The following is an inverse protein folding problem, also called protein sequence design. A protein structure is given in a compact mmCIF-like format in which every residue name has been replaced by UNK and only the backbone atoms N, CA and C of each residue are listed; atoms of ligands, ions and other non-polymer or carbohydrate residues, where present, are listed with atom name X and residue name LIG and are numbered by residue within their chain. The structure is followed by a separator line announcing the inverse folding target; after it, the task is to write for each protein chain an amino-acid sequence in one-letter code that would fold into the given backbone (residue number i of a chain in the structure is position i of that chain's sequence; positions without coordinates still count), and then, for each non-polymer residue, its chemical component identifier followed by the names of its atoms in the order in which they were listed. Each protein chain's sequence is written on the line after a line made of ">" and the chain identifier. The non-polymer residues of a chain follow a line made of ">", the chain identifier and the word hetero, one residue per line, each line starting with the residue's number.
data_IF_815455975958
#
_entry.id   IF_815455975958
#
_cell.length_a   1.000
_cell.length_b   1.000
_cell.length_c   1.000
_cell.angle_alpha   90.00
_cell.angle_beta   90.00
_cell.angle_gamma   90.00
#
_symmetry.space_group_name_H-M   'P 1'
#
loop_
_entity.id
_entity.type
_entity.pdbx_description
1 polymer ?
#
# COMPACT_ATOMS: atom_id res chain seq x y z
N UNK A 1 -60.69 12.58 6.38
CA UNK A 1 -61.08 11.49 6.43
C UNK A 1 -60.47 10.05 6.69
N UNK A 2 -60.46 9.87 7.89
CA UNK A 2 -60.39 8.40 8.52
C UNK A 2 -59.71 7.02 7.28
N UNK A 3 -59.24 6.57 8.00
CA UNK A 3 -58.23 6.03 9.49
C UNK A 3 -57.13 5.33 9.33
N UNK A 4 -56.68 4.91 10.36
CA UNK A 4 -55.40 4.10 10.63
C UNK A 4 -56.03 2.36 10.61
N UNK A 5 -55.16 2.04 10.35
CA UNK A 5 -55.04 0.25 10.88
C UNK A 5 -53.25 -0.10 11.56
N UNK A 6 -53.70 -0.16 12.86
CA UNK A 6 -52.78 -1.19 13.69
C UNK A 6 -52.23 -2.59 13.53
N UNK A 7 -51.78 -3.68 13.61
CA UNK A 7 -51.38 -4.78 14.44
C UNK A 7 -50.71 -5.27 14.10
N UNK A 8 -49.57 -6.12 14.61
CA UNK A 8 -49.37 -6.62 15.82
C UNK A 8 -47.57 -7.41 16.33
N UNK A 9 -47.99 -7.29 17.23
CA UNK A 9 -46.26 -7.38 18.00
C UNK A 9 -46.39 -9.41 18.06
N UNK A 10 -45.87 -10.30 18.02
CA UNK A 10 -45.87 -11.78 18.59
C UNK A 10 -44.13 -12.35 18.63
N UNK A 11 -44.25 -12.24 20.49
CA UNK A 11 -43.11 -12.77 20.81
C UNK A 11 -43.35 -14.09 21.27
N UNK A 12 -42.14 -15.29 20.77
CA UNK A 12 -42.36 -16.29 21.20
C UNK A 12 -41.07 -16.56 22.19
N UNK A 13 -41.20 -16.42 23.31
CA UNK A 13 -39.78 -16.79 24.21
C UNK A 13 -40.21 -18.53 24.81
N UNK A 14 -39.61 -19.51 24.65
CA UNK A 14 -39.70 -20.96 25.50
C UNK A 14 -38.43 -21.14 25.83
N UNK A 15 -38.05 -21.07 27.39
CA UNK A 15 -37.19 -21.48 28.24
C UNK A 15 -37.90 -22.81 28.61
N UNK A 16 -36.15 -23.95 28.31
CA UNK A 16 -36.79 -25.18 29.07
C UNK A 16 -35.55 -25.24 30.05
N UNK A 17 -35.24 -25.63 30.82
CA UNK A 17 -34.12 -26.07 31.85
C UNK A 17 -34.41 -27.44 31.74
N UNK A 18 -33.34 -27.92 32.19
CA UNK A 18 -33.64 -29.67 32.80
C UNK A 18 -31.95 -30.06 33.50
N UNK A 19 -32.03 -29.92 34.81
CA UNK A 19 -31.18 -30.31 35.52
C UNK A 19 -31.18 -32.32 35.59
N UNK A 20 -29.29 -32.73 36.42
CA UNK A 20 -29.35 -33.82 37.22
C UNK A 20 -29.05 -34.83 36.62
N UNK A 21 -28.25 -35.84 36.84
CA UNK A 21 -27.10 -35.89 37.88
C UNK A 21 -26.50 -36.74 38.15
N UNK A 22 -25.20 -36.95 38.66
CA UNK A 22 -24.24 -37.79 39.27
C UNK A 22 -23.95 -39.03 38.94
N UNK A 23 -22.72 -39.52 38.45
CA UNK A 23 -22.17 -40.66 38.64
C UNK A 23 -20.50 -41.40 37.85
N UNK A 24 -20.03 -41.27 38.86
CA UNK A 24 -18.19 -41.52 38.71
C UNK A 24 -18.21 -42.46 37.73
N UNK A 25 -16.89 -42.41 37.12
CA UNK A 25 -15.88 -43.52 36.92
C UNK A 25 -14.73 -43.18 35.70
N UNK A 26 -13.88 -43.13 36.16
CA UNK A 26 -12.25 -42.59 35.89
C UNK A 26 -12.41 -43.76 34.74
N UNK A 27 -11.97 -43.48 33.07
CA UNK A 27 -11.53 -43.52 32.27
C UNK A 27 -10.35 -42.78 31.61
N UNK A 28 -8.87 -43.04 31.69
CA UNK A 28 -8.42 -42.57 30.79
C UNK A 28 -8.64 -42.49 29.28
N UNK A 29 -9.01 -42.04 28.74
CA UNK A 29 -9.01 -42.43 27.48
C UNK A 29 -7.89 -41.02 26.50
N UNK A 30 -7.04 -41.61 26.08
CA UNK A 30 -5.91 -40.87 25.05
C UNK A 30 -6.56 -40.03 24.05
N UNK A 31 -6.51 -38.64 23.76
CA UNK A 31 -7.03 -38.30 22.85
C UNK A 31 -5.68 -38.33 21.87
N UNK A 32 -6.52 -38.88 20.65
CA UNK A 32 -5.05 -39.21 19.69
C UNK A 32 -5.73 -37.68 18.79
N UNK A 33 -4.96 -37.28 19.11
CA UNK A 33 -4.66 -35.97 18.11
C UNK A 33 -4.87 -35.52 16.61
N UNK A 34 -5.79 -35.68 15.92
CA UNK A 34 -5.34 -36.14 14.72
C UNK A 34 -5.28 -34.32 13.88
N UNK A 35 -4.65 -34.66 13.61
CA UNK A 35 -3.45 -33.74 12.69
C UNK A 35 -4.68 -32.89 11.79
N UNK A 36 -4.44 -31.80 11.49
CA UNK A 36 -5.70 -31.33 10.54
C UNK A 36 -5.55 -31.70 9.35
N UNK A 37 -6.75 -31.87 8.74
CA UNK A 37 -6.66 -32.13 7.78
C UNK A 37 -6.22 -31.37 6.68
N UNK A 38 -5.48 -31.48 5.65
CA UNK A 38 -5.35 -30.86 4.72
C UNK A 38 -6.23 -30.50 3.54
N UNK A 39 -6.39 -29.31 3.46
CA UNK A 39 -7.57 -28.67 2.29
C UNK A 39 -6.62 -28.86 1.50
N UNK A 40 -7.32 -29.82 0.44
CA UNK A 40 -6.27 -29.54 -0.91
C UNK A 40 -6.88 -28.10 -1.48
N UNK A 41 -6.52 -27.41 -1.90
CA UNK A 41 -6.25 -26.49 -2.83
C UNK A 41 -6.16 -26.56 -4.23
N UNK A 42 -7.50 -25.99 -4.91
CA UNK A 42 -7.78 -26.13 -6.10
C UNK A 42 -6.58 -25.46 -7.20
N UNK A 43 -5.37 -26.33 -6.81
CA UNK A 43 -3.92 -26.32 -8.16
C UNK A 43 -4.66 -26.94 -9.16
N UNK A 44 -5.13 -26.22 -10.13
CA UNK A 44 -4.75 -26.74 -11.56
C UNK A 44 -3.70 -27.48 -11.45
N UNK A 45 -3.55 -28.74 -12.77
CA UNK A 45 -2.84 -29.48 -12.73
C UNK A 45 -1.28 -28.97 -13.17
N UNK A 46 -0.19 -28.78 -12.80
CA UNK A 46 0.86 -27.93 -13.18
C UNK A 46 1.25 -28.40 -13.88
N UNK A 47 1.83 -27.74 -15.21
CA UNK A 47 2.20 -28.36 -16.65
C UNK A 47 3.86 -27.97 -16.49
N UNK A 48 4.69 -29.17 -17.10
CA UNK A 48 6.16 -28.64 -17.19
C UNK A 48 6.56 -28.41 -18.44
N UNK A 49 7.19 -27.09 -18.48
CA UNK A 49 7.37 -26.39 -19.77
C UNK A 49 8.33 -27.21 -20.03
N UNK A 50 9.17 -27.08 -21.86
CA UNK A 50 10.34 -27.96 -21.88
C UNK A 50 11.96 -27.59 -21.48
N UNK A 51 11.50 -26.26 -20.39
CA UNK A 51 12.63 -25.73 -19.59
C UNK A 51 13.03 -26.42 -18.16
N UNK A 52 11.65 -27.48 -18.06
CA UNK A 52 12.40 -27.70 -16.43
C UNK A 52 11.37 -27.35 -15.32
N UNK A 53 10.32 -25.78 -15.89
CA UNK A 53 10.03 -25.13 -14.31
C UNK A 53 8.63 -25.16 -14.96
N UNK A 54 7.98 -25.73 -13.68
CA UNK A 54 6.79 -25.82 -13.52
C UNK A 54 6.11 -24.44 -13.34
N UNK A 55 4.49 -24.55 -14.08
CA UNK A 55 3.98 -23.89 -14.48
C UNK A 55 2.27 -23.67 -14.30
N UNK A 56 1.72 -22.58 -13.72
CA UNK A 56 -0.14 -23.11 -12.49
C UNK A 56 -0.50 -21.82 -13.47
N UNK A 57 -1.66 -21.33 -12.88
CA UNK A 57 -2.35 -20.18 -13.56
C UNK A 57 -2.19 -18.69 -13.37
N UNK A 58 -2.09 -18.32 -14.71
CA UNK A 58 -1.56 -17.07 -14.98
C UNK A 58 -0.36 -17.34 -15.87
N UNK A 59 0.54 -18.21 -16.23
CA UNK A 59 1.92 -19.03 -16.75
C UNK A 59 1.60 -19.42 -18.07
N UNK A 60 1.97 -18.43 -18.81
CA UNK A 60 1.63 -19.92 -20.73
C UNK A 60 2.87 -20.13 -21.33
N UNK A 61 2.82 -20.94 -21.96
CA UNK A 61 4.00 -21.36 -23.04
C UNK A 61 3.64 -19.99 -24.11
N UNK A 62 2.41 -19.92 -24.57
CA UNK A 62 1.89 -18.92 -25.80
C UNK A 62 2.73 -17.86 -25.26
N UNK A 63 3.13 -16.57 -26.56
CA UNK A 63 3.47 -15.36 -26.28
C UNK A 63 2.75 -14.50 -25.40
N UNK A 64 3.27 -13.51 -24.88
CA UNK A 64 2.61 -12.26 -24.55
C UNK A 64 1.70 -11.70 -25.30
N UNK A 65 0.58 -10.80 -24.82
CA UNK A 65 -0.25 -9.84 -25.83
C UNK A 65 0.99 -8.74 -26.45
N UNK A 66 1.19 -8.29 -27.69
CA UNK A 66 1.95 -7.43 -27.65
C UNK A 66 2.30 -6.07 -27.22
N UNK A 67 0.65 -5.68 -26.84
CA UNK A 67 -0.25 -4.74 -26.21
C UNK A 67 -0.67 -4.93 -25.53
N UNK A 68 -1.40 -4.46 -24.03
CA UNK A 68 -2.79 -4.27 -23.09
C UNK A 68 -3.25 -2.96 -22.71
N UNK A 69 -4.42 -2.45 -23.04
CA UNK A 69 -4.99 -1.36 -22.72
C UNK A 69 -3.96 -0.16 -23.57
N UNK A 70 -3.81 -0.65 -25.01
CA UNK A 70 -2.86 0.58 -25.73
C UNK A 70 -1.58 0.76 -25.59
N UNK A 71 -1.22 0.33 -24.69
CA UNK A 71 -0.17 0.31 -23.86
C UNK A 71 1.43 -0.92 -24.12
N UNK A 72 2.04 -0.96 -25.42
CA UNK A 72 3.26 -1.72 -25.66
C UNK A 72 3.75 -2.75 -24.56
N UNK A 73 3.59 -3.64 -25.11
CA UNK A 73 4.38 -4.55 -23.93
C UNK A 73 5.70 -4.80 -24.02
N UNK A 74 6.04 -4.64 -25.07
CA UNK A 74 7.99 -5.12 -25.43
C UNK A 74 8.18 -6.52 -25.21
N UNK A 75 6.86 -7.13 -25.21
CA UNK A 75 7.42 -9.12 -24.85
C UNK A 75 8.15 -9.45 -26.31
N UNK A 76 8.74 -10.34 -25.91
CA UNK A 76 9.51 -11.29 -26.75
C UNK A 76 8.55 -12.32 -27.46
N UNK A 77 8.16 -12.84 -28.67
CA UNK A 77 7.36 -13.69 -29.32
C UNK A 77 8.27 -15.25 -29.31
N UNK A 78 9.00 -15.24 -29.02
CA UNK A 78 9.68 -16.29 -28.43
C UNK A 78 9.53 -17.31 -27.25
N UNK A 79 9.35 -15.90 -26.54
CA UNK A 79 8.93 -16.03 -24.96
C UNK A 79 7.76 -16.36 -24.68
N UNK A 80 7.58 -17.76 -23.64
CA UNK A 80 6.23 -17.90 -22.45
C UNK A 80 5.75 -16.52 -21.86
N UNK A 81 4.75 -16.31 -21.36
CA UNK A 81 4.11 -15.08 -20.63
C UNK A 81 3.60 -15.56 -19.42
N UNK A 82 3.93 -14.61 -18.98
CA UNK A 82 3.47 -14.54 -16.94
C UNK A 82 2.48 -13.46 -17.03
N UNK A 83 1.41 -13.61 -16.66
CA UNK A 83 0.62 -12.47 -16.50
C UNK A 83 0.28 -12.17 -14.86
N UNK A 84 0.09 -10.69 -14.40
CA UNK A 84 -0.42 -10.58 -13.60
C UNK A 84 -1.84 -9.39 -13.58
N UNK A 85 -2.39 -9.14 -12.31
CA UNK A 85 -3.55 -8.94 -11.80
C UNK A 85 -2.89 -7.40 -11.45
N UNK A 86 -3.92 -6.57 -11.46
CA UNK A 86 -4.01 -4.83 -10.90
C UNK A 86 -5.74 -4.62 -10.53
N UNK A 87 -5.61 -4.17 -9.31
CA UNK A 87 -6.81 -4.14 -8.58
C UNK A 87 -6.59 -2.35 -8.24
N UNK A 88 -7.42 -1.60 -8.95
CA UNK A 88 -6.49 -0.12 -8.71
C UNK A 88 -7.86 0.73 -8.40
N UNK A 89 -7.31 1.87 -8.23
CA UNK A 89 -8.56 3.25 -7.57
C UNK A 89 -8.79 4.22 -9.02
N UNK A 90 -9.91 3.84 -9.90
CA UNK A 90 -10.31 4.96 -11.15
C UNK A 90 -11.11 5.60 -11.00
N UNK A 91 -11.86 5.94 -9.54
CA UNK A 91 -13.02 6.40 -9.35
C UNK A 91 -13.36 7.09 -8.00
N UNK A 92 -12.60 6.75 -7.54
CA UNK A 92 -12.47 6.88 -5.67
C UNK A 92 -11.30 7.88 -5.06
N UNK A 93 -10.81 8.22 -3.89
CA UNK A 93 -10.28 9.12 -3.51
C UNK A 93 -8.76 9.18 -4.10
N UNK A 94 -8.21 8.19 -4.73
CA UNK A 94 -6.74 8.00 -5.03
C UNK A 94 -6.60 8.42 -6.83
N UNK A 95 -8.17 8.06 -7.51
CA UNK A 95 -8.24 8.24 -8.52
C UNK A 95 -7.09 9.31 -9.55
N UNK A 96 -7.02 10.46 -9.03
CA UNK A 96 -5.87 11.78 -9.34
C UNK A 96 -4.72 10.74 -9.86
N UNK A 97 -4.36 9.43 -8.75
CA UNK A 97 -3.09 9.11 -9.03
C UNK A 97 -2.36 7.76 -9.51
N UNK A 98 -3.68 7.14 -9.83
CA UNK A 98 -4.13 5.46 -10.22
C UNK A 98 -3.51 5.87 -11.62
N UNK A 99 -3.43 6.60 -12.47
CA UNK A 99 -3.12 6.37 -13.94
C UNK A 99 -1.52 6.90 -13.84
N UNK A 100 -1.14 7.64 -12.73
CA UNK A 100 0.48 7.46 -13.16
C UNK A 100 1.33 6.05 -12.47
N UNK A 101 0.83 5.69 -11.22
CA UNK A 101 1.17 4.20 -10.69
C UNK A 101 1.15 3.47 -11.46
N UNK A 102 -0.16 3.23 -12.25
CA UNK A 102 -0.30 1.82 -13.59
C UNK A 102 0.91 2.34 -14.10
N UNK A 103 0.63 3.43 -15.17
CA UNK A 103 1.77 3.55 -16.23
C UNK A 103 3.30 3.57 -16.10
N UNK A 104 3.78 3.90 -14.23
CA UNK A 104 4.93 3.21 -14.23
C UNK A 104 5.39 1.63 -14.00
N UNK A 105 4.37 1.02 -13.36
CA UNK A 105 4.25 -0.31 -13.35
C UNK A 105 4.23 -1.04 -14.48
N UNK A 106 3.43 -0.33 -15.91
CA UNK A 106 3.24 -1.00 -16.81
C UNK A 106 4.73 -0.61 -17.68
N UNK A 107 5.40 0.64 -17.53
CA UNK A 107 7.01 0.89 -17.93
C UNK A 107 7.68 0.03 -17.61
N UNK A 108 7.57 -0.38 -16.22
CA UNK A 108 8.55 -1.42 -15.32
C UNK A 108 8.21 -2.97 -16.29
N UNK A 109 7.83 -3.31 -16.63
CA UNK A 109 7.80 -4.49 -16.91
C UNK A 109 7.73 -4.48 -19.03
N UNK A 110 7.45 -3.54 -19.02
CA UNK A 110 8.19 -2.79 -20.53
C UNK A 110 9.38 -3.40 -20.59
N UNK A 111 10.50 -2.02 -19.95
CA UNK A 111 12.19 -2.32 -19.72
C UNK A 111 12.42 -3.83 -19.58
N UNK A 112 12.05 -4.68 -18.11
CA UNK A 112 12.29 -5.66 -17.99
C UNK A 112 11.74 -6.85 -19.16
N UNK A 113 11.12 -7.00 -20.01
CA UNK A 113 10.81 -7.36 -21.43
C UNK A 113 11.85 -7.11 -22.42
N UNK A 114 12.27 -5.85 -22.85
CA UNK A 114 13.55 -4.99 -23.24
C UNK A 114 14.29 -5.75 -23.09
N UNK A 115 14.45 -6.21 -21.58
CA UNK A 115 15.94 -6.57 -21.04
C UNK A 115 16.36 -7.81 -21.34
N UNK A 116 15.38 -8.82 -21.36
CA UNK A 116 15.35 -10.53 -21.76
C UNK A 116 14.54 -10.95 -20.43
N UNK A 117 13.32 -10.17 -20.21
CA UNK A 117 12.23 -10.62 -19.66
C UNK A 117 12.10 -11.82 -18.08
N UNK A 118 11.64 -12.34 -17.88
CA UNK A 118 12.01 -13.28 -16.44
C UNK A 118 12.32 -14.55 -17.08
N UNK A 119 13.74 -15.22 -17.12
CA UNK A 119 13.74 -16.40 -18.02
C UNK A 119 13.38 -16.75 -18.99
N UNK A 120 12.54 -17.69 -19.44
CA UNK A 120 12.07 -18.14 -20.58
C UNK A 120 10.61 -17.26 -21.06
N UNK A 121 10.28 -16.26 -20.10
CA UNK A 121 8.67 -15.89 -20.05
C UNK A 121 9.17 -14.39 -20.11
N UNK A 122 8.19 -13.44 -21.08
CA UNK A 122 7.43 -12.03 -20.83
C UNK A 122 7.00 -11.78 -19.74
N UNK A 123 6.43 -10.70 -18.92
CA UNK A 123 5.93 -10.22 -17.89
C UNK A 123 4.38 -9.25 -18.77
N UNK A 124 3.18 -9.61 -18.23
CA UNK A 124 2.35 -8.12 -18.45
C UNK A 124 1.61 -8.01 -17.81
N UNK A 125 1.12 -7.08 -17.65
CA UNK A 125 0.13 -6.68 -16.59
C UNK A 125 -1.43 -6.63 -16.82
N UNK A 126 -2.16 -7.64 -16.33
CA UNK A 126 -3.52 -7.49 -17.13
C UNK A 126 -4.28 -6.11 -17.33
N UNK A 127 -5.55 -5.48 -17.93
CA UNK A 127 -6.26 -4.58 -17.73
C UNK A 127 -6.58 -4.14 -16.39
N UNK A 128 -6.57 -2.87 -15.94
CA UNK A 128 -6.47 -2.60 -14.65
C UNK A 128 -7.78 -2.37 -14.58
N UNK A 129 -8.79 -2.76 -12.70
CA UNK A 129 -9.68 -3.43 -12.71
C UNK A 129 -10.12 -1.80 -11.68
N UNK A 130 -10.96 -1.26 -11.92
CA UNK A 130 -11.81 -0.25 -10.41
C UNK A 130 -12.32 -1.06 -9.65
N UNK A 131 -11.52 -0.75 -8.39
CA UNK A 131 -12.07 -0.69 -7.18
C UNK A 131 -13.14 0.40 -6.65
N UNK A 132 -13.03 1.75 -7.04
CA UNK A 132 -13.13 2.55 -6.28
C UNK A 132 -13.08 2.53 -4.79
N UNK A 133 -11.68 2.17 -4.12
CA UNK A 133 -11.58 2.04 -3.23
C UNK A 133 -11.81 1.20 -2.29
N UNK A 134 -13.26 0.52 -2.80
CA UNK A 134 -14.45 0.08 -1.88
C UNK A 134 -13.76 -1.10 -1.38
N UNK A 135 -13.42 -1.96 -0.27
CA UNK A 135 -13.13 -3.31 -0.55
C UNK A 135 -13.85 -4.53 -0.85
N UNK A 136 -15.16 -4.20 -1.24
CA UNK A 136 -15.67 -5.47 -1.58
C UNK A 136 -16.16 -5.21 -2.67
N UNK A 137 -15.85 -3.81 -3.79
CA UNK A 137 -15.91 -4.50 -5.09
C UNK A 137 -14.26 -4.44 -5.58
N UNK A 138 -13.20 -4.68 -4.19
CA UNK A 138 -11.97 -5.03 -4.55
C UNK A 138 -12.02 -6.48 -4.84
N UNK A 139 -12.73 -7.37 -3.79
CA UNK A 139 -13.29 -8.69 -4.08
C UNK A 139 -13.83 -8.87 -5.34
N UNK A 140 -14.85 -8.66 -5.74
CA UNK A 140 -15.32 -8.44 -7.20
C UNK A 140 -14.17 -8.31 -8.20
N UNK A 141 -13.39 -7.47 -8.31
CA UNK A 141 -11.89 -7.21 -9.08
C UNK A 141 -11.34 -8.07 -8.82
N UNK A 142 -10.85 -8.29 -7.77
CA UNK A 142 -9.77 -10.08 -7.37
C UNK A 142 -10.42 -11.37 -8.17
N UNK A 143 -11.53 -11.37 -7.48
CA UNK A 143 -12.38 -12.62 -8.46
C UNK A 143 -12.58 -12.86 -10.25
N UNK A 144 -12.61 -11.19 -10.22
CA UNK A 144 -12.58 -11.53 -11.84
C UNK A 144 -11.10 -12.09 -12.49
N UNK A 145 -10.30 -11.30 -12.05
CA UNK A 145 -8.59 -11.65 -12.67
C UNK A 145 -7.91 -13.08 -11.69
N UNK A 146 -8.67 -13.05 -10.87
CA UNK A 146 -7.92 -14.21 -9.83
C UNK A 146 -8.06 -16.22 -10.83
N UNK A 147 -8.36 -16.27 -12.06
CA UNK A 147 -7.90 -17.39 -12.68
C UNK A 147 -7.36 -17.28 -13.83
N UNK A 148 -6.88 -16.10 -14.14
CA UNK A 148 -5.92 -15.66 -15.14
C UNK A 148 -4.81 -15.24 -14.86
N UNK A 149 -4.32 -15.14 -14.02
CA UNK A 149 -2.80 -13.85 -13.03
C UNK A 149 -2.05 -15.17 -11.77
N UNK A 150 -0.70 -14.75 -12.35
CA UNK A 150 0.03 -15.39 -11.33
C UNK A 150 0.19 -14.81 -9.95
N UNK A 151 0.18 -13.66 -10.09
CA UNK A 151 0.47 -12.74 -9.21
C UNK A 151 -0.45 -11.15 -9.27
N UNK A 152 -0.36 -10.24 -8.55
CA UNK A 152 -0.75 -9.21 -8.62
C UNK A 152 0.12 -8.39 -8.25
N UNK A 153 0.53 -7.16 -9.32
CA UNK A 153 0.79 -6.40 -9.93
C UNK A 153 1.04 -5.29 -8.72
N UNK A 154 -0.65 -4.60 -8.20
CA UNK A 154 -0.94 -4.01 -7.63
C UNK A 154 -2.24 -4.04 -7.03
N UNK A 155 -2.20 -4.21 -5.50
CA UNK A 155 -3.65 -4.42 -4.99
C UNK A 155 -3.94 -2.55 -4.23
N UNK A 156 -4.56 -1.84 -4.61
CA UNK A 156 -4.45 -0.48 -3.99
C UNK A 156 -5.25 -0.48 -2.87
N UNK A 157 -4.63 0.22 -1.99
CA UNK A 157 -5.52 0.41 -0.27
C UNK A 157 -5.01 -0.57 0.88
N UNK A 158 -5.22 -0.09 2.05
CA UNK A 158 -4.75 -1.13 3.32
C UNK A 158 -5.74 -2.01 3.20
N UNK A 159 -7.29 -1.21 3.56
CA UNK A 159 -8.69 -2.50 4.04
C UNK A 159 -9.09 -2.79 2.60
N UNK A 160 -8.28 -2.52 1.42
CA UNK A 160 -9.00 -3.32 0.86
C UNK A 160 -8.09 -4.61 0.30
N UNK A 161 -6.88 -4.32 0.22
CA UNK A 161 -5.86 -5.75 0.69
C UNK A 161 -6.08 -6.85 1.77
N UNK A 162 -5.87 -5.99 3.05
CA UNK A 162 -6.58 -6.89 3.90
C UNK A 162 -7.87 -7.78 3.96
N UNK A 163 -8.73 -7.36 3.11
CA UNK A 163 -10.16 -7.77 2.90
C UNK A 163 -10.12 -8.81 1.77
N UNK A 164 -9.56 -8.88 1.37
CA UNK A 164 -9.12 -9.95 0.35
C UNK A 164 -8.10 -11.17 0.83
N UNK A 165 -7.64 -11.01 1.80
CA UNK A 165 -6.20 -11.99 2.30
C UNK A 165 -6.68 -12.83 2.64
N UNK A 166 -7.75 -13.27 3.25
CA UNK A 166 -7.83 -14.85 3.17
C UNK A 166 -8.55 -15.61 1.61
N UNK A 167 -8.71 -14.67 0.47
CA UNK A 167 -8.83 -15.12 -0.89
C UNK A 167 -7.52 -15.70 -1.20
N UNK A 168 -6.60 -14.63 -1.16
CA UNK A 168 -5.28 -14.53 -2.02
C UNK A 168 -4.52 -15.96 -1.23
N UNK A 169 -4.54 -16.03 0.54
CA UNK A 169 -4.41 -17.13 0.60
C UNK A 169 -4.30 -18.58 0.46
N UNK A 170 -5.67 -18.80 0.15
CA UNK A 170 -6.39 -19.96 -0.91
C UNK A 170 -5.96 -19.91 -1.87
N UNK A 171 -5.65 -19.10 -2.90
CA UNK A 171 -5.38 -19.10 -4.03
C UNK A 171 -3.48 -19.23 -4.23
N UNK A 172 -2.73 -19.19 -2.97
CA UNK A 172 -1.28 -18.65 -3.16
C UNK A 172 -0.89 -17.51 -3.60
N UNK A 173 -1.84 -16.71 -3.69
CA UNK A 173 -1.73 -15.22 -4.49
C UNK A 173 -1.05 -14.23 -3.85
N UNK A 174 0.19 -14.18 -4.17
CA UNK A 174 1.16 -13.22 -3.83
C UNK A 174 1.11 -11.69 -4.45
N UNK A 175 0.68 -10.60 -4.25
CA UNK A 175 0.44 -9.31 -4.84
C UNK A 175 1.75 -8.14 -4.01
N UNK A 176 1.98 -7.18 -5.05
CA UNK A 176 2.46 -5.98 -4.55
C UNK A 176 1.46 -4.60 -3.74
N UNK A 177 1.66 -4.61 -2.55
CA UNK A 177 0.41 -3.30 -2.46
C UNK A 177 0.56 -1.91 -2.93
N UNK A 178 -0.48 -1.47 -3.22
CA UNK A 178 0.24 0.27 -3.18
C UNK A 178 -0.65 0.29 -1.41
N UNK A 179 0.68 0.36 -0.87
CA UNK A 179 0.02 0.44 0.83
C UNK A 179 1.29 -0.55 1.49
N UNK A 180 1.40 0.82 2.71
CA UNK A 180 2.53 0.85 3.60
C UNK A 180 2.87 0.49 4.73
N UNK A 181 1.21 -0.79 5.26
CA UNK A 181 1.02 -1.02 6.47
C UNK A 181 1.90 -1.44 7.36
N UNK A 182 2.21 -1.25 8.30
CA UNK A 182 3.46 -2.07 9.36
C UNK A 182 3.18 -3.41 9.24
N UNK A 183 1.89 -3.74 9.06
CA UNK A 183 1.35 -5.27 9.60
C UNK A 183 1.82 -6.28 7.73
N UNK A 184 2.29 -5.56 7.20
CA UNK A 184 2.75 -6.07 5.79
C UNK A 184 4.22 -6.67 6.25
N UNK A 185 4.91 -6.47 6.98
CA UNK A 185 6.15 -7.10 7.28
C UNK A 185 5.84 -8.29 8.23
N UNK A 186 4.61 -8.96 8.64
CA UNK A 186 4.76 -9.85 9.81
C UNK A 186 3.71 -10.97 9.25
N UNK A 187 4.43 -11.96 8.93
CA UNK A 187 3.76 -13.36 8.25
C UNK A 187 2.47 -13.42 9.36
N UNK A 188 2.05 -12.93 10.81
CA UNK A 188 1.01 -13.13 11.47
C UNK A 188 -0.27 -12.33 10.96
N UNK A 189 0.22 -11.61 9.65
CA UNK A 189 -0.92 -10.43 9.50
C UNK A 189 -0.80 -10.73 7.92
N UNK A 190 0.26 -10.66 7.13
CA UNK A 190 0.05 -10.83 5.53
C UNK A 190 0.25 -11.79 5.60
N UNK A 191 0.25 -13.66 6.12
CA UNK A 191 0.54 -14.50 5.83
C UNK A 191 1.53 -15.18 4.69
N UNK A 192 2.41 -13.98 4.25
CA UNK A 192 3.99 -14.22 3.70
C UNK A 192 2.99 -13.96 2.12
N UNK A 193 2.04 -13.36 2.01
CA UNK A 193 1.43 -13.31 0.75
C UNK A 193 1.85 -11.40 0.14
N UNK A 194 2.16 -11.11 0.84
CA UNK A 194 2.74 -9.51 0.45
C UNK A 194 4.24 -8.78 -0.02
N UNK A 195 4.60 -8.12 -0.60
CA UNK A 195 5.42 -8.13 -0.99
C UNK A 195 5.80 -6.35 -1.15
N UNK A 196 5.77 -5.49 0.35
CA UNK A 196 5.66 -4.08 0.09
C UNK A 196 7.29 -3.65 -0.23
N UNK A 197 7.00 -2.28 -0.19
CA UNK A 197 8.62 -1.69 -0.35
C UNK A 197 8.93 -0.33 0.21
N UNK A 198 9.48 0.62 0.81
CA UNK A 198 9.97 1.48 1.44
C UNK A 198 9.16 1.40 2.71
N UNK A 199 8.90 2.55 3.95
CA UNK A 199 8.86 2.48 5.47
C UNK A 199 7.65 2.59 5.12
N UNK A 200 7.18 1.66 6.36
CA UNK A 200 5.86 1.56 7.13
C UNK A 200 5.23 3.00 7.32
N UNK A 201 4.27 3.37 7.26
CA UNK A 201 3.24 4.49 7.59
C UNK A 201 3.31 4.75 9.29
N UNK A 202 3.32 3.93 10.02
CA UNK A 202 4.04 3.89 11.20
C UNK A 202 5.18 4.85 11.65
N UNK A 203 6.26 3.77 10.93
CA UNK A 203 7.28 4.43 10.78
C UNK A 203 7.91 5.87 10.10
N UNK A 204 6.69 6.06 9.11
CA UNK A 204 7.06 7.27 8.52
C UNK A 204 6.30 8.58 9.69
N UNK A 205 5.05 8.12 10.44
CA UNK A 205 4.73 8.89 11.53
C UNK A 205 5.72 9.23 12.38
N UNK A 206 6.19 8.08 12.93
CA UNK A 206 7.90 8.45 14.13
C UNK A 206 8.06 9.32 13.48
N UNK A 207 9.16 9.32 11.86
CA UNK A 207 9.61 10.00 12.00
C UNK A 207 9.47 11.30 10.96
N UNK A 208 8.31 11.81 11.07
CA UNK A 208 7.84 13.07 10.51
C UNK A 208 7.73 14.07 11.65
N UNK A 209 7.24 13.37 13.31
CA UNK A 209 7.23 14.19 14.20
C UNK A 209 8.89 14.47 14.89
N UNK A 210 9.47 13.27 14.91
CA UNK A 210 11.31 13.60 15.07
C UNK A 210 11.67 14.49 14.44
N UNK A 211 11.84 14.65 12.89
CA UNK A 211 12.23 15.34 12.01
C UNK A 211 11.50 16.55 12.11
N UNK A 212 10.04 17.05 12.21
CA UNK A 212 9.62 18.14 12.61
C UNK A 212 10.17 19.34 13.44
N UNK A 213 10.22 18.30 14.72
CA UNK A 213 10.56 18.70 16.04
C UNK A 213 12.54 19.24 16.03
N UNK A 214 12.97 18.73 15.19
CA UNK A 214 14.47 18.71 15.26
C UNK A 214 14.98 19.57 14.14
N UNK A 215 14.82 19.74 12.72
CA UNK A 215 14.54 20.36 11.70
C UNK A 215 13.83 21.88 11.51
N UNK A 216 12.60 22.19 12.25
CA UNK A 216 11.77 23.17 11.65
C UNK A 216 12.52 23.83 13.40
N UNK A 217 12.06 25.45 12.40
CA UNK A 217 12.12 26.45 13.68
C UNK A 217 11.25 26.90 14.21
N UNK A 218 10.19 25.54 14.86
CA UNK A 218 8.93 25.95 15.61
C UNK A 218 9.08 25.16 17.16
N UNK A 219 8.56 25.38 17.99
CA UNK A 219 8.43 24.60 19.07
C UNK A 219 7.03 23.77 18.80
N UNK A 220 7.04 22.38 18.76
CA UNK A 220 5.97 21.49 18.71
C UNK A 220 5.95 21.26 19.95
N UNK A 221 4.94 21.97 20.47
CA UNK A 221 4.04 21.09 21.85
C UNK A 221 2.68 20.16 21.67
N UNK A 222 2.08 20.87 20.65
CA UNK A 222 0.69 20.79 20.80
C UNK A 222 0.69 20.15 18.91
N UNK A 223 0.12 18.86 18.84
CA UNK A 223 -0.15 18.34 17.58
C UNK A 223 -1.67 17.89 17.09
N UNK A 224 -2.16 17.97 15.92
CA UNK A 224 -3.56 17.64 15.72
C UNK A 224 -3.02 15.81 14.83
N UNK A 225 -3.97 15.09 15.11
CA UNK A 225 -3.62 13.93 14.14
C UNK A 225 -5.08 13.96 13.18
N UNK A 226 -5.18 13.46 11.48
CA UNK A 226 -6.45 13.04 10.75
C UNK A 226 -6.28 12.27 9.63
N UNK A 227 -7.05 10.95 9.80
CA UNK A 227 -7.09 10.42 8.61
C UNK A 227 -8.39 9.06 8.52
N UNK A 228 -7.99 8.37 7.81
CA UNK A 228 -8.70 7.21 7.38
C UNK A 228 -9.13 5.91 8.71
N UNK A 229 -10.09 5.96 9.72
CA UNK A 229 -9.82 5.12 10.42
C UNK A 229 -9.88 3.26 9.42
N UNK A 230 -9.29 2.47 10.42
CA UNK A 230 -8.92 0.87 9.27
C UNK A 230 -8.51 1.21 8.16
N UNK A 231 -7.54 2.38 8.18
CA UNK A 231 -7.15 2.38 7.02
C UNK A 231 -5.36 2.99 7.05
N UNK A 232 -4.28 3.01 6.03
CA UNK A 232 -3.00 3.56 6.18
C UNK A 232 -2.81 4.94 7.83
N UNK A 233 -4.47 5.22 7.77
CA UNK A 233 -4.43 6.86 8.71
C UNK A 233 -4.66 6.14 10.17
N UNK A 234 -4.91 5.15 10.73
CA UNK A 234 -4.47 4.57 11.89
C UNK A 234 -3.19 3.92 11.89
N UNK A 235 -2.64 3.32 11.20
CA UNK A 235 -1.17 3.01 10.93
C UNK A 235 -0.08 4.32 11.55
N UNK A 236 -0.37 5.15 10.64
CA UNK A 236 0.26 6.67 10.67
C UNK A 236 0.13 6.97 12.29
N UNK A 237 -1.54 7.26 12.68
CA UNK A 237 -1.75 7.76 14.05
C UNK A 237 -0.65 6.94 15.38
N UNK A 238 -0.60 5.84 15.25
CA UNK A 238 0.20 5.19 16.03
C UNK A 238 1.44 5.43 16.40
N UNK A 239 2.07 5.40 14.85
CA UNK A 239 3.41 5.95 15.24
C UNK A 239 3.57 7.09 15.76
N UNK A 240 2.90 8.56 15.07
CA UNK A 240 2.84 9.66 15.23
C UNK A 240 2.98 10.05 17.22
N UNK A 241 1.30 9.46 17.51
CA UNK A 241 1.28 8.99 18.69
C UNK A 241 1.93 8.39 19.74
N UNK A 242 3.29 6.98 19.10
CA UNK A 242 3.95 6.77 20.01
C UNK A 242 5.27 8.04 20.45
N UNK A 243 5.43 8.26 19.35
CA UNK A 243 6.86 9.52 18.63
C UNK A 243 6.28 10.42 19.95
N UNK A 244 4.96 11.25 19.98
CA UNK A 244 4.63 12.18 20.59
C UNK A 244 4.83 11.77 22.74
N UNK A 245 4.43 10.64 22.52
CA UNK A 245 4.47 10.27 24.09
C UNK A 245 5.98 10.30 24.26
N UNK A 246 6.93 9.87 23.55
CA UNK A 246 8.41 10.03 23.36
C UNK A 246 8.94 11.09 23.85
N UNK A 247 8.56 12.35 23.28
CA UNK A 247 9.22 13.83 22.94
C UNK A 247 7.96 13.96 23.94
N UNK A 248 7.09 14.20 24.78
CA UNK A 248 6.17 15.02 25.86
C UNK A 248 5.34 15.94 24.75
N UNK A 249 4.94 15.58 23.82
CA UNK A 249 4.22 16.61 22.80
C UNK A 249 2.81 15.96 23.29
N UNK A 250 1.79 17.03 23.06
CA UNK A 250 0.31 16.86 23.22
C UNK A 250 -0.35 16.48 21.95
N UNK A 251 -1.03 15.27 21.90
CA UNK A 251 -2.01 15.24 20.69
C UNK A 251 -3.36 15.84 21.56
N UNK A 252 -3.80 17.05 20.73
CA UNK A 252 -4.63 17.94 21.54
C UNK A 252 -5.85 17.00 20.86
N UNK A 253 -5.74 16.72 19.49
CA UNK A 253 -7.51 15.86 19.02
C UNK A 253 -6.55 14.97 17.74
N UNK A 254 -7.57 13.64 17.71
CA UNK A 254 -7.65 12.86 16.70
C UNK A 254 -8.41 12.98 15.94
N UNK A 255 -8.61 12.96 14.51
CA UNK A 255 -10.20 12.78 13.72
C UNK A 255 -9.55 11.46 12.60
N UNK A 256 -10.40 10.34 13.18
CA UNK A 256 -9.97 9.07 12.19
C UNK A 256 -11.44 8.60 11.96
N UNK A 257 -12.05 8.79 11.18
CA UNK A 257 -12.89 8.70 11.01
C UNK A 257 -12.96 7.58 9.37
N UNK A 258 -14.01 6.58 9.23
CA UNK A 258 -14.18 5.66 7.48
C UNK A 258 -14.04 6.65 6.77
N UNK A 259 -12.74 5.75 5.73
CA UNK A 259 -12.39 6.59 4.57
C UNK A 259 -13.32 7.23 3.80
N UNK A 260 -14.44 6.96 3.40
CA UNK A 260 -15.69 7.32 2.73
C UNK A 260 -16.95 8.13 3.39
N UNK A 261 -16.44 8.44 5.01
CA UNK A 261 -16.99 9.46 5.92
C UNK A 261 -16.00 10.57 6.63
N UNK A 262 -15.04 11.13 6.31
CA UNK A 262 -14.30 11.87 6.00
C UNK A 262 -15.54 13.59 5.35
N UNK A 263 -14.90 13.94 6.82
CA UNK A 263 -15.75 15.42 6.28
C UNK A 263 -14.47 16.12 7.01
N UNK A 264 -14.83 16.91 5.88
CA UNK A 264 -13.37 18.14 5.84
C UNK A 264 -14.00 19.65 6.82
N UNK A 265 -15.05 19.62 6.84
CA UNK A 265 -15.95 21.13 7.48
C UNK A 265 -15.55 20.63 9.09
N UNK A 266 -15.79 19.06 9.41
CA UNK A 266 -15.40 18.58 10.78
C UNK A 266 -13.70 18.70 11.22
N UNK A 267 -12.63 18.58 10.22
CA UNK A 267 -11.35 18.40 10.62
C UNK A 267 -10.79 19.42 10.35
N UNK A 268 -11.40 20.57 9.46
CA UNK A 268 -11.29 22.41 9.08
C UNK A 268 -11.79 22.67 10.97
N UNK A 269 -12.79 22.38 11.31
CA UNK A 269 -13.81 22.67 12.70
C UNK A 269 -12.49 22.51 13.94
N UNK A 270 -12.28 21.32 13.82
CA UNK A 270 -11.29 20.96 15.22
C UNK A 270 -10.04 22.07 14.94
N UNK A 271 -9.50 22.14 13.80
CA UNK A 271 -8.23 23.22 13.87
C UNK A 271 -8.72 24.51 14.18
N UNK A 272 -9.91 24.92 13.82
CA UNK A 272 -10.20 26.23 14.34
C UNK A 272 -10.75 26.55 15.77
N UNK A 273 -10.89 25.44 16.62
CA UNK A 273 -11.34 25.11 18.04
C UNK A 273 -10.40 24.51 19.10
N UNK A 274 -9.51 23.90 18.44
CA UNK A 274 -8.24 23.52 19.07
C UNK A 274 -7.28 24.26 18.39
N UNK A 275 -6.38 24.67 18.10
CA UNK A 275 -5.36 25.30 17.64
C UNK A 275 -4.25 24.47 18.19
N UNK A 276 -3.21 23.94 16.45
CA UNK A 276 -2.08 22.89 17.22
C UNK A 276 -0.98 24.05 16.20
N UNK A 277 0.45 23.49 17.10
CA UNK A 277 1.49 23.86 15.83
C UNK A 277 1.63 23.42 15.18
N UNK A 278 1.21 21.73 14.81
CA UNK A 278 1.40 20.80 13.91
C UNK A 278 0.24 19.66 13.27
N UNK A 279 -0.28 19.44 12.51
CA UNK A 279 -1.29 18.81 12.28
C UNK A 279 -0.82 17.86 10.97
N UNK A 280 -0.76 16.38 10.86
CA UNK A 280 -0.44 15.39 10.55
C UNK A 280 -1.88 14.77 9.58
N UNK A 281 -1.91 14.93 8.76
CA UNK A 281 -3.02 14.21 7.80
C UNK A 281 -2.39 12.80 7.01
N UNK A 282 -3.65 12.18 7.16
CA UNK A 282 -3.15 10.64 6.37
C UNK A 282 -4.66 10.53 5.60
N UNK A 283 -4.87 11.41 4.58
CA UNK A 283 -6.04 10.92 3.86
C UNK A 283 -5.82 11.69 2.14
N UNK A 284 -6.62 11.28 1.08
CA UNK A 284 -6.40 11.38 -0.02
C UNK A 284 -5.82 12.79 -0.22
N UNK A 285 -5.46 12.75 -1.37
CA UNK A 285 -4.89 14.14 -1.80
C UNK A 285 -6.00 15.54 -2.48
N UNK A 286 -7.43 14.93 -3.11
CA UNK A 286 -8.32 15.52 -2.60
C UNK A 286 -8.93 16.52 -1.31
N UNK A 287 -8.77 15.55 -0.23
CA UNK A 287 -9.43 16.12 1.24
C UNK A 287 -8.05 16.82 1.89
N UNK A 288 -7.10 16.72 1.20
CA UNK A 288 -5.67 17.49 1.59
C UNK A 288 -5.65 18.78 1.32
N UNK A 289 -5.87 19.05 -0.06
CA UNK A 289 -6.38 19.96 -0.48
C UNK A 289 -7.03 21.10 0.01
N UNK A 290 -8.63 20.47 0.50
CA UNK A 290 -9.50 20.97 1.05
C UNK A 290 -9.57 21.43 2.20
N UNK A 291 -9.05 19.97 3.13
CA UNK A 291 -8.10 21.10 4.46
C UNK A 291 -7.57 21.85 4.25
N UNK A 292 -6.49 22.11 3.92
CA UNK A 292 -5.66 23.28 3.26
C UNK A 292 -6.28 24.21 3.09
N UNK A 293 -7.00 24.32 2.30
CA UNK A 293 -7.49 25.46 1.60
C UNK A 293 -8.81 26.35 2.70
N UNK A 294 -9.34 25.42 3.24
CA UNK A 294 -10.19 25.35 4.62
C UNK A 294 -9.89 26.16 5.51
N UNK A 295 -8.83 25.73 6.42
CA UNK A 295 -7.82 26.22 7.24
C UNK A 295 -7.43 27.67 6.76
N UNK A 296 -6.58 27.66 5.54
CA UNK A 296 -5.98 29.05 5.11
C UNK A 296 -7.32 29.51 5.21
N UNK A 297 -8.54 29.66 4.90
CA UNK A 297 -9.71 30.75 4.58
C UNK A 297 -9.87 31.06 6.02
N UNK A 298 -9.58 30.10 6.94
CA UNK A 298 -10.17 30.72 8.45
C UNK A 298 -8.82 31.66 9.20
N UNK A 299 -7.27 31.53 8.43
CA UNK A 299 -6.85 32.25 9.07
C UNK A 299 -5.57 31.50 9.63
N UNK A 300 -5.44 29.91 8.98
CA UNK A 300 -4.53 29.00 10.18
C UNK A 300 -3.47 28.53 8.59
N UNK A 301 -2.52 28.78 9.15
CA UNK A 301 -1.15 27.94 8.90
C UNK A 301 -0.09 26.97 9.49
N UNK A 302 -0.53 26.35 10.16
CA UNK A 302 -0.48 25.20 11.13
C UNK A 302 0.69 24.42 10.28
N UNK A 303 1.95 24.08 10.62
CA UNK A 303 2.69 23.39 9.91
C UNK A 303 2.20 22.04 9.53
N UNK A 304 1.93 21.37 8.69
CA UNK A 304 1.53 20.09 7.85
C UNK A 304 2.64 19.30 7.57
N UNK A 305 2.86 17.68 8.38
CA UNK A 305 3.49 16.85 7.81
C UNK A 305 2.63 16.24 7.26
N UNK A 306 2.55 15.80 6.05
CA UNK A 306 1.59 14.73 5.18
C UNK A 306 1.90 13.39 5.24
N UNK A 307 1.29 12.29 5.18
CA UNK A 307 1.46 11.29 4.78
C UNK A 307 1.73 11.24 3.47
N UNK A 308 2.78 10.48 2.95
CA UNK A 308 2.96 10.08 1.43
C UNK A 308 1.92 10.48 0.54
N UNK A 309 0.90 9.65 0.85
CA UNK A 309 -0.51 9.12 -0.21
C UNK A 309 -1.56 10.58 -0.19
N UNK A 310 -1.37 11.51 1.29
CA UNK A 310 -2.13 12.69 1.47
C UNK A 310 -0.97 13.82 0.21
N UNK A 311 -0.32 13.53 -0.40
CA UNK A 311 0.71 14.86 -1.27
C UNK A 311 0.39 14.17 -2.52
N UNK A 312 0.15 15.61 -3.75
CA UNK A 312 -0.06 15.84 -4.64
C UNK A 312 1.14 16.65 -5.22
N UNK A 313 1.58 15.98 -6.66
CA UNK A 313 2.33 17.02 -7.67
C UNK A 313 1.91 18.27 -7.75
N UNK A 314 0.99 18.10 -8.66
CA UNK A 314 -0.42 19.11 -8.91
C UNK A 314 -0.75 19.64 -7.68
N UNK A 315 0.19 19.90 -6.53
CA UNK A 315 -0.56 21.32 -6.02
C UNK A 315 0.63 22.13 -5.86
N UNK A 316 1.26 22.07 -6.71
CA UNK A 316 2.59 23.19 -6.98
C UNK A 316 2.65 23.10 -8.72
N UNK A 317 1.55 22.85 -9.36
CA UNK A 317 1.46 22.97 -10.91
C UNK A 317 1.12 24.18 -10.74
N UNK A 318 2.02 24.89 -12.28
CA UNK A 318 1.19 26.07 -12.53
C UNK A 318 -0.38 26.48 -12.40
N UNK A 319 -0.86 27.54 -12.06
CA UNK A 319 -2.45 27.56 -12.21
C UNK A 319 -3.21 26.59 -10.83
N UNK A 320 -3.07 26.03 -10.06
CA UNK A 320 -3.14 25.53 -9.03
C UNK A 320 -3.54 26.32 -7.83
N UNK A 321 -4.66 26.93 -7.32
CA UNK A 321 -5.44 27.99 -6.88
C UNK A 321 -4.54 27.92 -5.40
N UNK A 322 -4.58 26.98 -4.89
CA UNK A 322 -3.37 26.85 -3.52
C UNK A 322 -1.73 26.72 -3.65
N UNK A 323 -1.16 26.56 -4.79
CA UNK A 323 0.60 26.78 -4.82
C UNK A 323 0.87 27.64 -3.95
N UNK A 324 0.82 28.40 -3.53
CA UNK A 324 1.43 29.84 -3.02
C UNK A 324 1.22 29.39 -1.09
N UNK A 325 0.23 28.26 -1.00
CA UNK A 325 -0.05 27.84 0.85
C UNK A 325 0.70 26.70 0.51
N UNK A 326 1.01 25.84 -0.28
CA UNK A 326 1.92 24.86 -0.35
C UNK A 326 3.17 24.73 -0.30
N UNK A 327 3.97 26.00 -1.07
CA UNK A 327 5.09 26.70 -1.07
C UNK A 327 5.65 27.16 -0.37
N UNK A 328 4.22 27.55 0.80
CA UNK A 328 4.64 28.41 2.01
C UNK A 328 5.88 28.62 3.07
N UNK A 329 6.13 26.72 2.86
CA UNK A 329 7.06 26.61 3.96
C UNK A 329 6.78 26.39 5.56
N UNK A 330 5.01 26.06 4.98
CA UNK A 330 4.75 25.23 6.08
C UNK A 330 4.03 23.93 5.69
N UNK A 331 4.49 23.63 4.77
CA UNK A 331 3.85 22.29 4.44
C UNK A 331 4.99 20.89 3.57
N UNK A 332 4.98 20.15 4.32
CA UNK A 332 5.92 19.00 4.38
C UNK A 332 5.22 17.67 3.92
N UNK A 333 5.61 17.05 3.07
CA UNK A 333 5.64 15.62 2.66
C UNK A 333 6.29 14.52 3.11
N UNK A 334 6.07 12.92 3.46
CA UNK A 334 6.91 11.90 3.31
C UNK A 334 7.12 11.64 1.69
N UNK A 335 8.15 10.77 1.67
CA UNK A 335 8.02 9.87 0.51
C UNK A 335 8.44 8.15 1.02
N UNK A 336 8.63 7.56 0.03
CA UNK A 336 8.73 5.86 0.31
C UNK A 336 10.21 6.08 -0.28
N UNK A 337 11.14 6.80 -1.08
CA UNK A 337 11.66 6.59 -2.25
C UNK A 337 12.34 7.84 -2.04
N UNK A 338 13.44 7.74 -3.12
CA UNK A 338 14.07 8.95 -3.68
C UNK A 338 13.36 9.65 -4.39
N UNK A 339 13.18 10.86 -4.42
CA UNK A 339 12.87 11.48 -5.63
C UNK A 339 12.86 11.26 -7.41
N UNK A 340 12.07 11.82 -8.32
CA UNK A 340 12.33 11.40 -9.50
C UNK A 340 13.51 12.12 -10.10
N UNK A 341 14.09 12.98 -9.97
CA UNK A 341 15.07 13.25 -10.29
C UNK A 341 16.60 13.19 -9.43
N UNK A 342 16.59 11.92 -8.61
CA UNK A 342 17.41 11.42 -7.84
C UNK A 342 18.30 10.84 -9.01
N UNK A 343 19.57 10.77 -8.81
CA UNK A 343 20.96 10.16 -9.83
C UNK A 343 21.05 9.04 -9.56
N UNK A 344 20.37 8.22 -9.53
CA UNK A 344 20.60 6.48 -9.72
C UNK A 344 20.66 5.75 -10.71
N UNK A 345 21.29 4.98 -11.10
CA UNK A 345 20.95 4.21 -12.55
C UNK A 345 19.46 3.30 -12.33
N UNK A 346 18.66 3.20 -11.50
CA UNK A 346 17.76 2.90 -11.37
C UNK A 346 16.55 3.98 -11.87
N UNK A 347 16.55 4.71 -11.28
CA UNK A 347 15.75 6.25 -11.71
C UNK A 347 16.21 6.35 -12.84
N UNK A 348 17.78 6.72 -13.56
CA UNK A 348 17.65 7.22 -14.58
C UNK A 348 17.31 5.87 -15.94
N UNK A 349 16.88 4.80 -15.46
CA UNK A 349 16.30 3.61 -16.53
C UNK A 349 14.65 3.63 -16.37
N UNK A 350 14.60 4.08 -15.39
CA UNK A 350 12.77 4.92 -15.27
C UNK A 350 12.98 5.95 -16.12
N UNK A 351 13.55 7.05 -16.02
CA UNK A 351 13.23 8.49 -16.79
C UNK A 351 13.34 7.80 -18.34
N UNK A 352 14.56 7.19 -18.57
CA UNK A 352 14.81 6.58 -19.68
C UNK A 352 13.27 5.56 -20.66
N UNK A 353 12.78 5.01 -19.78
CA UNK A 353 11.43 4.07 -20.49
C UNK A 353 10.56 5.13 -20.70
N UNK A 354 10.15 6.04 -19.37
CA UNK A 354 8.65 7.10 -19.87
C UNK A 354 8.81 7.54 -20.72
N UNK A 355 10.17 8.13 -20.84
CA UNK A 355 10.10 8.96 -22.26
C UNK A 355 9.98 8.44 -23.30
N UNK A 356 10.36 6.91 -23.42
CA UNK A 356 10.29 5.86 -24.68
C UNK A 356 8.92 5.84 -24.94
N UNK A 357 8.07 5.75 -23.99
CA UNK A 357 6.21 5.49 -23.51
C UNK A 357 5.80 6.85 -24.06
N UNK A 358 6.62 8.11 -24.43
CA UNK A 358 5.87 9.85 -24.67
C UNK A 358 5.82 10.43 -23.48
N UNK A 359 6.12 10.29 -22.40
CA UNK A 359 6.09 10.69 -20.61
C UNK A 359 6.53 11.68 -20.54
N UNK A 360 7.06 12.56 -20.94
CA UNK A 360 7.83 13.99 -20.19
C UNK A 360 7.50 14.74 -18.84
N UNK A 361 6.92 14.08 -18.16
CA UNK A 361 6.67 14.96 -17.10
C UNK A 361 6.79 13.95 -15.89
N UNK A 362 7.94 14.61 -14.95
CA UNK A 362 7.98 13.63 -13.65
C UNK A 362 6.94 13.93 -12.61
N UNK A 363 6.83 12.76 -11.74
CA UNK A 363 6.27 12.55 -11.29
C UNK A 363 6.53 11.51 -9.74
N UNK A 364 6.03 11.95 -8.43
CA UNK A 364 6.71 10.94 -7.35
C UNK A 364 5.66 9.42 -7.66
N UNK A 365 4.26 9.71 -7.81
CA UNK A 365 3.56 8.47 -8.70
C UNK A 365 4.50 7.14 -9.25
N UNK A 366 5.05 8.07 -10.16
CA UNK A 366 5.75 7.28 -11.42
C UNK A 366 7.00 6.53 -10.47
N UNK A 367 7.69 7.25 -9.72
CA UNK A 367 8.56 6.82 -8.96
C UNK A 367 7.76 5.29 -8.63
N UNK A 368 6.71 5.90 -7.32
CA UNK A 368 6.06 4.87 -6.23
C UNK A 368 5.65 3.43 -7.02
N UNK A 369 4.75 3.92 -8.32
CA UNK A 369 4.57 2.59 -9.33
C UNK A 369 6.11 2.02 -9.83
N UNK A 370 6.52 2.67 -10.19
CA UNK A 370 8.45 1.89 -10.67
C UNK A 370 8.72 0.84 -9.44
N UNK A 371 8.73 1.75 -8.50
CA UNK A 371 9.36 1.18 -7.30
C UNK A 371 8.75 -0.37 -6.72
N UNK A 372 7.28 -0.30 -6.79
CA UNK A 372 6.51 -1.32 -5.90
C UNK A 372 6.88 -2.49 -6.96
N UNK A 373 7.28 -2.87 -8.71
CA UNK A 373 7.49 -3.60 -8.96
C UNK A 373 9.05 -4.57 -8.75
N UNK A 374 10.37 -3.90 -8.11
CA UNK A 374 11.01 -4.49 -8.46
C UNK A 374 11.61 -5.76 -7.26
N UNK A 375 10.29 -5.49 -6.02
CA UNK A 375 10.51 -6.87 -5.19
C UNK A 375 9.77 -7.91 -6.12
N UNK A 376 8.40 -7.86 -6.70
CA UNK A 376 7.77 -8.54 -7.39
C UNK A 376 8.60 -9.47 -8.30
N UNK A 377 9.82 -8.83 -9.20
CA UNK A 377 10.36 -8.71 -9.99
C UNK A 377 11.26 -10.19 -9.73
N UNK A 378 12.11 -9.71 -8.19
CA UNK A 378 12.91 -10.62 -7.75
C UNK A 378 12.17 -12.04 -7.26
N UNK A 379 11.11 -11.72 -6.94
CA UNK A 379 10.25 -12.66 -6.48
C UNK A 379 9.80 -14.24 -8.16
N UNK A 380 9.51 -13.55 -8.89
CA UNK A 380 9.26 -14.20 -9.78
C UNK A 380 10.91 -14.49 -10.65
N UNK A 381 11.81 -13.90 -10.20
CA UNK A 381 12.95 -14.75 -10.93
C UNK A 381 13.99 -15.51 -9.74
N UNK A 382 13.22 -15.41 -8.90
CA UNK A 382 13.60 -16.57 -7.63
C UNK A 382 12.72 -18.06 -7.72
N UNK A 383 11.43 -17.41 -8.35
CA UNK A 383 11.07 -18.89 -8.64
C UNK A 383 11.42 -19.28 -9.54
N UNK A 384 11.49 -18.71 -11.00
CA UNK A 384 12.27 -19.65 -11.56
C UNK A 384 13.42 -19.91 -12.09
N UNK A 385 14.09 -19.63 -10.91
CA UNK A 385 15.53 -20.24 -10.54
C UNK A 385 14.96 -21.17 -9.90
N UNK A 386 14.47 -21.40 -9.08
CA UNK A 386 13.79 -22.51 -8.34
C UNK A 386 12.82 -23.60 -9.29
N UNK A 387 12.85 -23.40 -10.57
CA UNK A 387 12.34 -24.50 -11.15
C UNK A 387 10.23 -24.44 -10.95
N UNK A 388 9.84 -23.43 -10.19
CA UNK A 388 8.26 -23.60 -10.23
C UNK A 388 7.89 -22.40 -10.06
N UNK A 389 7.06 -21.88 -11.03
CA UNK A 389 6.25 -20.58 -11.49
C UNK A 389 4.62 -20.92 -10.99
N UNK A 390 4.26 -21.90 -10.22
CA UNK A 390 2.67 -21.84 -9.52
C UNK A 390 2.89 -21.02 -8.88
N UNK A 391 1.66 -20.37 -8.04
CA UNK A 391 1.12 -19.77 -7.32
C UNK A 391 2.35 -20.18 -6.07
N UNK A 392 2.18 -21.36 -5.56
CA UNK A 392 2.66 -21.83 -4.45
C UNK A 392 4.18 -21.84 -4.65
N UNK A 393 4.85 -22.00 -5.59
CA UNK A 393 6.45 -21.62 -6.07
C UNK A 393 6.47 -20.00 -5.79
N UNK A 394 5.90 -19.41 -6.49
CA UNK A 394 6.05 -17.87 -6.25
C UNK A 394 6.04 -17.52 -4.62
N UNK A 395 4.87 -17.88 -4.03
CA UNK A 395 5.01 -17.68 -2.97
C UNK A 395 5.43 -18.12 -1.93
N UNK A 396 6.38 -19.15 -1.63
CA UNK A 396 7.89 -20.18 -1.37
C UNK A 396 8.85 -19.38 -1.95
N UNK A 397 9.03 -18.46 -3.01
CA UNK A 397 10.38 -17.54 -3.77
C UNK A 397 9.64 -15.91 -2.67
N UNK A 398 8.99 -15.49 -2.20
CA UNK A 398 8.23 -13.79 -1.47
C UNK A 398 8.99 -14.34 0.14
N UNK A 399 8.87 -15.82 0.48
CA UNK A 399 9.49 -16.01 1.82
C UNK A 399 10.62 -15.69 2.63
N UNK A 400 11.57 -15.78 1.15
CA UNK A 400 13.24 -15.82 1.41
C UNK A 400 14.62 -14.94 -0.08
N UNK A 401 13.79 -13.92 -0.02
CA UNK A 401 14.61 -12.99 -1.44
C UNK A 401 14.96 -12.27 -1.29
N UNK A 402 16.22 -11.90 -1.56
CA UNK A 402 16.76 -10.61 -1.46
C UNK A 402 17.19 -9.71 -2.65
N UNK A 403 16.56 -8.55 -2.58
CA UNK A 403 16.13 -7.26 -3.68
C UNK A 403 17.22 -6.42 -3.76
N UNK A 404 17.59 -6.52 -4.97
CA UNK A 404 18.25 -4.96 -5.85
C UNK A 404 17.78 -4.59 -6.58
N UNK A 405 17.50 -3.05 -5.87
CA UNK A 405 17.33 -2.25 -7.13
C UNK A 405 17.75 -1.18 -7.77
N UNK A 406 19.13 -1.51 -8.10
CA UNK A 406 19.67 -0.41 -8.59
C UNK A 406 19.88 0.71 -7.98
N UNK A 407 20.06 1.09 -6.64
CA UNK A 407 19.90 2.23 -6.46
C UNK A 407 18.64 3.02 -5.75
N UNK A 408 17.44 2.47 -6.45
CA UNK A 408 16.17 2.45 -6.23
C UNK A 408 15.48 3.10 -4.72
N UNK A 409 16.11 1.67 -3.90
CA UNK A 409 15.33 1.34 -2.76
C UNK A 409 17.10 0.68 -1.88
N UNK A 410 16.04 0.81 -0.54
CA UNK A 410 17.29 0.11 0.38
C UNK A 410 16.92 -1.09 -0.05
N UNK A 411 18.40 -2.11 -0.52
CA UNK A 411 18.32 -3.21 -0.93
C UNK A 411 17.83 -4.38 0.61
N UNK A 412 16.97 -5.04 0.59
CA UNK A 412 16.21 -5.73 0.98
C UNK A 412 16.09 -7.48 0.93
N UNK A 413 16.20 -7.77 2.04
CA UNK A 413 15.43 -9.14 2.45
C UNK A 413 14.31 -9.57 2.67
N UNK A 414 13.09 -9.77 1.59
CA UNK A 414 11.97 -10.25 2.22
C UNK A 414 11.74 -11.25 2.90
N UNK A 415 10.12 -11.27 3.46
CA UNK A 415 10.15 -12.58 4.54
C UNK A 415 10.82 -12.17 6.21
N UNK A 416 11.46 -11.19 6.23
CA UNK A 416 11.71 -11.05 7.75
C UNK A 416 10.51 -10.12 8.31
N UNK A 417 10.38 -10.59 9.78
CA UNK A 417 9.79 -9.97 10.45
C UNK A 417 9.75 -8.41 10.75
N UNK A 418 9.97 -7.90 10.39
CA UNK A 418 10.71 -6.60 10.73
C UNK A 418 9.77 -5.62 9.46
N UNK A 419 9.70 -4.19 9.95
CA UNK A 419 8.76 -3.34 9.27
C UNK A 419 10.39 -1.98 8.43
N UNK A 420 10.53 -1.81 7.42
CA UNK A 420 11.28 -0.80 7.23
C UNK A 420 10.75 0.72 7.89
N UNK A 421 11.83 1.10 8.24
CA UNK A 421 11.58 2.25 9.04
C UNK A 421 12.32 3.58 8.43
N UNK A 422 12.89 3.46 6.97
CA UNK A 422 14.11 4.67 6.84
C UNK A 422 12.71 5.60 6.03
N UNK A 423 12.85 7.29 6.19
CA UNK A 423 11.67 7.75 5.44
C UNK A 423 12.84 8.80 4.79
N UNK A 424 11.57 9.19 3.67
CA UNK A 424 12.33 10.39 2.80
C UNK A 424 11.47 11.24 3.29
N UNK A 425 11.66 12.92 3.52
CA UNK A 425 11.25 13.73 3.86
C UNK A 425 10.96 15.17 2.43
N UNK A 426 10.17 15.59 2.55
CA UNK A 426 10.38 16.70 1.18
C UNK A 426 9.68 17.51 1.45
N UNK A 427 9.61 18.75 0.67
CA UNK A 427 8.41 20.04 1.15
C UNK A 427 7.98 20.57 -0.60
N UNK A 428 7.34 20.91 -0.86
CA UNK A 428 6.19 21.07 -1.75
C UNK A 428 6.90 22.01 -2.94
N UNK A 429 7.53 21.83 -3.79
CA UNK A 429 8.14 23.02 -5.08
C UNK A 429 7.91 22.68 -6.15
N UNK A 430 7.24 23.42 -6.61
CA UNK A 430 7.11 23.86 -8.28
C UNK A 430 8.33 24.24 -8.95
N UNK A 431 9.28 24.56 -8.54
CA UNK A 431 10.65 24.55 -9.78
C UNK A 431 10.88 23.39 -9.95
N UNK A 432 11.12 22.28 -8.85
CA UNK A 432 11.11 21.02 -9.55
C UNK A 432 10.11 20.12 -10.30
N UNK A 433 10.57 19.50 -11.25
CA UNK A 433 9.69 18.27 -12.22
C UNK A 433 8.57 17.37 -11.64
N UNK A 434 9.01 16.97 -10.07
CA UNK A 434 8.12 15.58 -9.26
C UNK A 434 7.84 16.89 -7.84
N UNK A 435 7.21 17.92 -8.24
CA UNK A 435 6.87 19.14 -7.17
C UNK A 435 7.38 18.59 -6.05
N UNK A 436 8.95 17.85 -5.66
CA UNK A 436 8.87 18.20 -4.52
C UNK A 436 10.47 18.34 -4.05
N UNK A 437 11.27 19.22 -3.41
CA UNK A 437 12.18 19.20 -3.03
C UNK A 437 13.26 18.25 -2.08
N UNK A 438 13.39 17.28 -1.82
CA UNK A 438 14.16 16.40 -0.58
C UNK A 438 15.14 17.15 0.07
N UNK A 439 14.50 16.73 1.42
CA UNK A 439 14.95 17.50 2.59
C UNK A 439 16.24 16.69 3.53
N UNK A 440 15.34 14.94 3.27
CA UNK A 440 16.16 14.27 4.57
C UNK A 440 15.49 12.85 3.63
N UNK A 441 16.82 12.25 3.63
CA UNK A 441 16.97 10.84 3.17
C UNK A 441 17.16 9.47 3.71
N UNK A 442 16.41 8.70 3.66
CA UNK A 442 16.86 7.38 4.52
C UNK A 442 16.75 7.84 6.38
N UNK A 443 15.63 8.79 6.57
CA UNK A 443 15.87 9.42 8.13
C UNK A 443 15.00 8.55 9.04
N UNK A 444 15.87 8.43 9.86
CA UNK A 444 15.67 7.38 10.97
C UNK A 444 15.76 8.76 12.32
N UNK A 445 14.85 8.87 12.78
CA UNK A 445 14.04 9.93 14.11
C UNK A 445 14.73 8.72 14.90
N UNK A 446 14.49 9.08 16.48
CA UNK A 446 14.53 8.53 18.21
C UNK A 446 13.40 7.39 18.41
N UNK A 447 12.07 7.94 17.78
CA UNK A 447 10.89 7.19 17.89
C UNK A 447 11.08 5.90 17.64
N UNK A 448 11.55 6.21 15.89
CA UNK A 448 11.65 4.37 15.42
C UNK A 448 12.60 4.10 15.19
N UNK A 449 13.54 4.51 15.72
CA UNK A 449 14.96 3.48 16.15
C UNK A 449 14.77 2.92 17.09
N UNK A 450 13.73 3.52 18.48
CA UNK A 450 14.21 3.06 19.53
C UNK A 450 12.92 2.35 19.60
N UNK A 451 11.82 2.23 18.68
CA UNK A 451 10.46 0.62 19.00
C UNK A 451 11.07 -0.17 17.99
N UNK A 452 10.18 -0.84 19.32
CA UNK A 452 10.54 -2.72 19.08
C UNK A 452 9.94 -3.54 18.06
N UNK A 453 10.44 -3.68 17.08
CA UNK A 453 9.87 -3.64 15.66
C UNK A 453 9.73 -5.16 15.66
N UNK A 454 10.54 -6.18 16.17
CA UNK A 454 9.88 -7.42 16.89
C UNK A 454 8.63 -7.64 17.17
N UNK A 455 8.46 -6.76 18.06
CA UNK A 455 7.01 -7.13 18.73
C UNK A 455 5.78 -7.51 18.25
N UNK A 456 5.90 -6.95 16.49
CA UNK A 456 4.53 -6.91 15.73
C UNK A 456 4.35 -5.77 14.89
N UNK A 457 3.32 -5.48 13.92
CA UNK A 457 3.23 -4.15 13.64
C UNK A 457 3.04 -3.13 14.68
N UNK A 458 2.55 -1.73 14.38
CA UNK A 458 2.17 -1.17 15.31
C UNK A 458 0.68 -0.89 15.80
N UNK A 459 0.52 -1.23 16.92
CA UNK A 459 -0.92 -0.87 17.63
C UNK A 459 -0.59 0.22 18.76
#
# INVERSE_FOLDING_TARGET
>A
MKPLRKQGIIIFSILALVLAACGGGTTEETVEETAPEVVETLDSPAVTTAAGVKTGVGVTSDPCPAEVGGVPTMADDSKGCIYLGMLNDYTGPYAAVAPALETAQRGFWMWVNSTGGIGDYSVVIREGVDTAYNPQKHLEAYNAQREEVAALAMSLGTPQTLFILDEMDKDNMVGAPMSWYSGWSYKSVDRGLVVEFGSAYCADGMNALDWAMASLPVDIKTIGIMGFAGDYGTDWANGIKYAAEKAGVTVAWEYLPPTLEFDVAQAVGLMVTQPVDAYFPAVGPGQMAQVAGGAFQQGLTPIAMMAAPSYNDAFVAEGFALKPLFESGTMYNMAWVAPYEADTPAHATMRATMQAMGLDSASSFLVAGWSSQYHLKGVLEAAVKGGDLTRAGIRRAAANVYVESDGMMLTRELGQNRADKESFIGRPDGSIGSGTTLLAGNYVGPAADSYDWNGGPCS
#
